data_IF_891499172511
#
_entry.id   IF_891499172511
#
_cell.length_a   1.000
_cell.length_b   1.000
_cell.length_c   1.000
_cell.angle_alpha   90.00
_cell.angle_beta   90.00
_cell.angle_gamma   90.00
#
_symmetry.space_group_name_H-M   'P 1'
#
loop_
_entity.id
_entity.type
_entity.pdbx_description
1 polymer ?
#
# COMPACT_ATOMS: atom_id res chain seq x y z
N UNK A 1 14.84 -7.52 -5.97
CA UNK A 1 13.87 -6.09 -6.53
C UNK A 1 12.43 -6.21 -5.74
N UNK A 2 12.04 -5.53 -5.61
CA UNK A 2 10.47 -5.37 -6.00
C UNK A 2 10.26 -4.94 -7.46
N UNK A 3 9.73 -6.03 -8.00
CA UNK A 3 9.19 -6.13 -9.48
C UNK A 3 8.11 -4.82 -9.40
N UNK A 4 8.11 -3.76 -10.05
CA UNK A 4 7.03 -2.63 -10.20
C UNK A 4 6.99 -2.57 -11.63
N UNK A 5 6.90 -3.37 -12.55
CA UNK A 5 5.99 -3.45 -13.69
C UNK A 5 4.91 -3.62 -13.94
N UNK A 6 3.81 -3.22 -14.64
CA UNK A 6 3.01 -3.21 -14.69
C UNK A 6 2.15 -4.42 -14.13
N UNK A 7 2.22 -5.51 -15.27
CA UNK A 7 1.96 -6.39 -15.05
C UNK A 7 2.41 -7.13 -14.10
N UNK A 8 3.57 -6.98 -13.56
CA UNK A 8 4.10 -8.14 -12.58
C UNK A 8 3.39 -7.62 -10.75
N UNK A 9 2.82 -6.14 -10.79
CA UNK A 9 2.74 -5.75 -9.91
C UNK A 9 1.22 -6.03 -9.94
N UNK A 10 0.76 -6.12 -11.29
CA UNK A 10 -0.79 -6.32 -10.84
C UNK A 10 -1.45 -8.03 -10.83
N UNK A 11 -0.30 -8.86 -11.47
CA UNK A 11 -0.20 -10.38 -10.58
C UNK A 11 0.27 -10.40 -8.98
N UNK A 12 1.04 -9.82 -8.97
CA UNK A 12 1.62 -10.24 -7.40
C UNK A 12 0.21 -9.29 -6.65
N UNK A 13 -0.21 -8.13 -6.57
CA UNK A 13 -1.42 -7.88 -6.06
C UNK A 13 -2.61 -8.79 -5.94
N UNK A 14 -3.11 -9.19 -7.42
CA UNK A 14 -4.52 -10.05 -7.13
C UNK A 14 -3.82 -11.56 -6.81
N UNK A 15 -2.83 -11.67 -6.38
CA UNK A 15 -2.24 -13.18 -5.25
C UNK A 15 -2.26 -12.89 -4.01
N UNK A 16 -1.49 -11.88 -3.52
CA UNK A 16 -0.77 -10.96 -2.32
C UNK A 16 -2.40 -10.63 -1.81
N UNK A 17 -2.59 -9.65 -2.40
CA UNK A 17 -3.90 -8.82 -1.83
C UNK A 17 -5.33 -8.58 -2.71
N UNK A 18 -6.35 -9.75 -2.78
CA UNK A 18 -6.94 -10.23 -3.31
C UNK A 18 -8.57 -9.52 -3.38
N UNK A 19 -8.58 -8.60 -2.13
CA UNK A 19 -9.59 -7.30 -2.13
C UNK A 19 -8.97 -6.43 -2.07
N UNK A 20 -7.54 -6.25 -2.47
CA UNK A 20 -7.61 -4.57 -3.05
C UNK A 20 -7.19 -4.87 -4.26
N UNK A 21 -7.22 -6.09 -5.28
CA UNK A 21 -7.44 -6.64 -6.94
C UNK A 21 -8.46 -6.28 -6.84
N UNK A 22 -9.54 -6.58 -6.44
CA UNK A 22 -11.04 -6.19 -6.67
C UNK A 22 -11.24 -5.26 -7.17
N UNK A 23 -10.66 -4.28 -6.54
CA UNK A 23 -10.91 -2.76 -6.65
C UNK A 23 -10.59 -2.06 -8.07
N UNK A 24 -11.25 -2.47 -8.73
CA UNK A 24 -11.57 -2.02 -10.53
C UNK A 24 -11.04 -0.72 -10.72
N UNK A 25 -10.78 0.25 -10.40
CA UNK A 25 -10.13 1.90 -10.75
C UNK A 25 -9.02 1.72 -10.02
N UNK A 26 -7.88 2.50 -10.13
CA UNK A 26 -6.88 3.22 -9.92
C UNK A 26 -6.21 2.55 -9.46
N UNK A 27 -5.72 1.43 -9.17
CA UNK A 27 -4.72 0.27 -8.78
C UNK A 27 -3.45 0.81 -9.13
N UNK A 28 -3.17 1.21 -10.37
CA UNK A 28 -2.20 1.96 -11.20
C UNK A 28 -2.52 3.56 -11.52
N UNK A 29 -1.73 4.47 -11.32
CA UNK A 29 -2.58 5.71 -11.88
C UNK A 29 -2.20 5.93 -13.55
N UNK A 30 -2.83 6.72 -14.11
CA UNK A 30 -2.80 6.66 -15.75
C UNK A 30 -1.55 7.03 -15.60
N UNK A 31 -1.01 8.21 -14.94
CA UNK A 31 0.46 9.28 -14.79
C UNK A 31 1.69 8.33 -15.04
N UNK A 32 1.18 6.94 -14.49
CA UNK A 32 2.87 5.94 -14.36
C UNK A 32 2.74 5.13 -15.71
N UNK A 33 1.47 5.12 -16.13
CA UNK A 33 2.00 4.07 -17.57
C UNK A 33 2.47 5.34 -18.40
N UNK A 34 2.33 6.99 -18.31
CA UNK A 34 3.19 7.81 -18.83
C UNK A 34 4.82 6.90 -19.89
N UNK A 35 4.89 7.19 -20.71
CA UNK A 35 6.23 6.88 -21.46
C UNK A 35 7.21 7.67 -21.10
N UNK A 36 7.38 8.93 -20.60
CA UNK A 36 8.83 9.09 -19.95
C UNK A 36 8.44 8.75 -18.42
N UNK A 37 7.17 8.57 -18.10
CA UNK A 37 7.64 8.20 -16.35
C UNK A 37 8.27 6.61 -16.38
N UNK A 38 7.53 5.87 -17.26
CA UNK A 38 7.89 4.62 -16.60
C UNK A 38 8.99 4.32 -16.95
N UNK A 39 10.04 5.11 -17.65
CA UNK A 39 11.76 4.69 -17.08
C UNK A 39 12.33 4.98 -15.53
N UNK A 40 11.77 5.87 -15.27
CA UNK A 40 11.84 6.73 -14.08
C UNK A 40 11.58 5.60 -12.75
N UNK A 41 10.49 5.04 -13.25
CA UNK A 41 9.88 4.03 -12.28
C UNK A 41 10.44 2.70 -12.21
N UNK A 42 11.37 2.24 -13.84
CA UNK A 42 12.01 1.51 -13.56
C UNK A 42 13.15 1.41 -12.57
N UNK A 43 13.60 3.11 -13.22
CA UNK A 43 14.95 3.24 -12.75
C UNK A 43 14.72 3.31 -10.91
N UNK A 44 14.32 3.62 -10.74
CA UNK A 44 13.86 3.75 -9.32
C UNK A 44 13.96 2.01 -8.50
N UNK A 45 13.41 1.18 -9.41
CA UNK A 45 13.07 -0.05 -8.91
C UNK A 45 14.45 -0.34 -8.62
N UNK A 46 15.29 -0.50 -9.65
CA UNK A 46 16.71 -0.72 -9.92
C UNK A 46 17.23 -0.54 -9.06
N UNK A 47 17.33 1.43 -8.55
CA UNK A 47 18.40 1.97 -7.48
C UNK A 47 17.89 0.90 -6.09
N UNK A 48 16.67 0.75 -5.75
CA UNK A 48 16.39 -0.28 -5.16
C UNK A 48 16.98 -1.54 -4.66
N UNK A 49 16.93 -2.21 -5.85
CA UNK A 49 17.77 -3.37 -5.85
C UNK A 49 19.15 -3.36 -5.55
N UNK A 50 19.87 -2.14 -6.05
CA UNK A 50 21.40 -2.03 -5.92
C UNK A 50 21.84 -1.76 -4.51
N UNK A 51 20.91 -1.04 -3.82
CA UNK A 51 20.88 -0.84 -2.26
C UNK A 51 20.51 -1.83 -1.39
N UNK A 52 19.62 -2.88 -1.50
CA UNK A 52 19.79 -4.16 -1.40
C UNK A 52 20.83 -5.17 -1.02
N UNK A 53 21.38 -4.64 -2.68
CA UNK A 53 22.72 -5.36 -2.36
C UNK A 53 24.13 -5.04 -1.59
N UNK A 54 23.57 -3.94 -1.24
CA UNK A 54 25.05 -3.18 -0.35
C UNK A 54 25.46 -2.14 -1.38
N UNK A 55 25.53 -1.94 -2.25
CA UNK A 55 25.73 -0.64 -3.37
C UNK A 55 25.59 0.45 -3.24
N UNK A 56 23.82 1.06 -3.06
CA UNK A 56 23.61 2.50 -2.97
C UNK A 56 23.71 2.72 -1.34
N UNK A 57 22.90 4.04 -1.62
CA UNK A 57 22.61 4.71 -0.12
C UNK A 57 20.84 4.94 -0.76
N UNK A 58 20.12 4.67 -0.31
CA UNK A 58 18.75 4.85 -0.59
C UNK A 58 18.24 5.67 0.92
N UNK A 59 19.52 6.12 1.59
CA UNK A 59 19.98 6.86 3.33
C UNK A 59 18.76 8.44 2.95
N UNK A 60 19.03 8.86 1.36
CA UNK A 60 18.75 10.44 0.80
C UNK A 60 17.34 10.12 0.83
N UNK A 61 16.89 8.85 0.90
CA UNK A 61 14.97 9.10 0.51
C UNK A 61 14.54 9.11 2.38
N UNK A 62 15.62 9.03 3.43
CA UNK A 62 15.14 8.55 4.50
C UNK A 62 16.06 9.67 5.40
N UNK A 63 16.39 10.67 4.76
CA UNK A 63 17.08 11.72 5.50
C UNK A 63 15.35 12.99 5.07
N UNK A 64 15.98 14.49 6.23
CA UNK A 64 14.49 15.21 6.16
C UNK A 64 13.56 14.45 6.55
N UNK A 65 13.32 14.04 7.55
CA UNK A 65 12.74 13.17 8.50
C UNK A 65 11.77 12.35 7.80
N UNK A 66 12.20 11.99 6.04
CA UNK A 66 11.55 10.88 5.43
C UNK A 66 10.00 11.85 4.37
N UNK A 67 10.61 12.91 4.01
CA UNK A 67 9.73 13.98 3.41
C UNK A 67 10.19 13.08 1.69
N UNK A 68 11.49 12.85 1.28
CA UNK A 68 11.60 12.61 -0.32
C UNK A 68 10.84 11.20 -0.34
N UNK A 69 10.94 10.03 0.80
CA UNK A 69 10.20 9.13 0.96
C UNK A 69 8.62 9.12 0.93
N UNK A 70 8.25 10.03 1.40
CA UNK A 70 6.51 10.08 1.32
C UNK A 70 6.18 10.85 -0.03
N UNK A 71 7.04 12.09 -0.40
CA UNK A 71 6.89 12.64 -1.91
C UNK A 71 6.93 11.23 -3.09
N UNK A 72 7.88 10.42 -2.60
CA UNK A 72 8.19 9.15 -4.07
C UNK A 72 6.80 8.30 -4.04
N UNK A 73 6.25 8.25 -2.47
CA UNK A 73 5.17 7.04 -2.57
C UNK A 73 3.78 7.55 -2.63
N UNK A 74 3.78 8.99 -2.47
CA UNK A 74 2.74 9.87 -3.01
C UNK A 74 2.35 9.75 -4.47
N UNK A 75 3.46 9.52 -5.17
CA UNK A 75 2.76 9.71 -6.65
C UNK A 75 2.70 8.32 -7.02
N UNK A 76 2.73 7.22 -6.37
CA UNK A 76 2.53 5.97 -6.56
C UNK A 76 0.58 5.39 -6.52
N UNK A 77 0.63 4.67 -7.67
CA UNK A 77 -0.51 3.74 -7.38
C UNK A 77 -0.88 3.04 -6.31
N UNK A 78 -1.78 2.21 -6.07
CA UNK A 78 -2.26 1.53 -4.72
C UNK A 78 -1.03 0.00 -4.98
N UNK A 79 -0.57 -0.04 -5.88
CA UNK A 79 -0.98 -1.23 -6.28
C UNK A 79 0.87 -1.40 -6.44
N UNK A 80 1.13 -0.69 -6.79
CA UNK A 80 2.88 -0.23 -6.56
C UNK A 80 3.35 0.21 -5.24
N UNK A 81 2.27 1.37 -4.26
CA UNK A 81 2.52 1.48 -3.26
C UNK A 81 2.73 0.31 -2.45
N UNK A 82 1.55 -0.76 -2.48
CA UNK A 82 1.48 -1.86 -1.80
C UNK A 82 2.88 -2.96 -2.14
N UNK A 83 3.37 -2.80 -2.85
CA UNK A 83 4.47 -3.93 -3.28
C UNK A 83 5.94 -3.43 -2.77
N UNK A 84 5.89 -1.30 -2.50
CA UNK A 84 7.28 -1.19 -2.25
C UNK A 84 7.02 -1.50 -0.61
N UNK A 85 5.90 -1.02 0.10
CA UNK A 85 5.79 -1.54 1.22
C UNK A 85 5.80 -3.07 1.70
N UNK A 86 5.44 -3.91 0.76
CA UNK A 86 5.79 -5.51 1.42
C UNK A 86 7.37 -5.46 1.06
N UNK A 87 7.78 -4.70 0.37
CA UNK A 87 9.04 -4.77 0.40
C UNK A 87 10.24 -4.00 0.98
N UNK A 88 9.99 -2.73 1.84
CA UNK A 88 10.44 -2.29 2.87
C UNK A 88 10.04 -3.25 4.34
N UNK A 89 9.35 -4.15 4.06
CA UNK A 89 8.89 -5.27 5.95
C UNK A 89 9.66 -6.45 5.48
N UNK A 90 10.09 -6.39 3.86
CA UNK A 90 10.78 -7.98 3.67
C UNK A 90 11.82 -7.74 3.70
N UNK A 91 12.68 -5.99 3.82
CA UNK A 91 13.99 -5.97 4.49
C UNK A 91 15.05 -6.16 5.76
N UNK A 92 16.05 -6.84 5.76
CA UNK A 92 17.01 -7.24 7.14
C UNK A 92 16.36 -5.79 7.97
N UNK A 93 16.10 -5.93 9.25
CA UNK A 93 15.53 -4.94 10.70
C UNK A 93 16.49 -4.15 10.26
N UNK A 94 16.61 -2.97 10.58
CA UNK A 94 17.27 -1.79 10.93
C UNK A 94 18.28 -1.10 9.07
N UNK A 95 17.96 -1.72 8.63
CA UNK A 95 17.98 -1.32 6.87
C UNK A 95 17.69 -0.17 6.44
N UNK A 96 16.23 -0.03 6.78
CA UNK A 96 15.31 1.09 6.23
C UNK A 96 14.71 1.86 7.47
N UNK A 97 15.15 0.78 9.06
CA UNK A 97 14.16 1.44 9.86
C UNK A 97 14.96 2.78 9.95
N UNK A 98 13.69 3.54 10.61
CA UNK A 98 11.88 3.22 10.62
C UNK A 98 11.34 3.81 9.86
N UNK A 99 11.30 3.62 8.62
CA UNK A 99 10.74 3.54 7.36
C UNK A 99 9.34 4.09 7.56
N UNK A 100 8.54 2.99 8.61
CA UNK A 100 7.25 2.99 9.20
C UNK A 100 6.77 4.86 9.97
N UNK A 101 7.88 4.75 10.78
CA UNK A 101 7.46 6.31 11.83
C UNK A 101 7.81 7.87 10.42
N UNK A 102 9.03 7.38 9.40
CA UNK A 102 9.21 8.17 8.28
C UNK A 102 7.73 8.63 7.50
N UNK A 103 7.24 7.65 7.36
CA UNK A 103 6.15 7.52 6.23
C UNK A 103 4.97 7.97 6.90
N UNK A 104 4.36 7.90 8.20
CA UNK A 104 3.12 8.42 8.85
C UNK A 104 3.36 9.12 9.43
N UNK A 105 4.56 10.29 10.09
CA UNK A 105 4.69 11.00 10.98
C UNK A 105 3.54 12.16 10.33
N UNK A 106 3.26 13.17 11.27
CA UNK A 106 2.59 14.32 11.14
C UNK A 106 2.76 15.15 10.49
N UNK A 107 2.89 14.87 9.24
CA UNK A 107 3.58 16.20 8.22
C UNK A 107 2.43 17.25 7.74
N UNK A 108 2.87 18.19 7.34
CA UNK A 108 1.61 18.92 6.71
C UNK A 108 1.58 19.48 5.29
N UNK A 109 2.31 18.64 4.94
CA UNK A 109 3.03 18.44 2.91
C UNK A 109 1.56 18.10 2.39
N UNK A 110 1.39 18.36 1.37
CA UNK A 110 0.40 17.70 0.90
C UNK A 110 0.53 16.12 -0.19
N UNK A 111 1.94 15.84 -0.49
CA UNK A 111 2.39 14.15 -0.74
C UNK A 111 1.99 13.58 0.85
N UNK A 112 2.44 13.60 2.02
CA UNK A 112 1.94 13.16 3.55
C UNK A 112 0.23 13.15 3.39
N UNK A 113 -0.36 14.80 3.03
CA UNK A 113 -1.55 14.09 3.10
C UNK A 113 -2.13 13.46 2.24
N UNK A 114 -1.96 13.16 1.10
CA UNK A 114 -2.63 12.25 0.04
C UNK A 114 -1.98 11.05 0.36
N UNK A 115 -0.89 10.79 1.13
CA UNK A 115 -0.57 9.19 1.26
C UNK A 115 -1.39 8.70 2.66
N UNK A 116 -1.52 9.29 3.47
CA UNK A 116 -2.31 9.23 4.73
C UNK A 116 -3.57 9.10 4.27
N UNK A 117 -4.24 9.58 3.37
CA UNK A 117 -5.42 9.54 2.89
C UNK A 117 -5.40 7.88 1.84
N UNK A 118 -4.85 7.82 0.97
CA UNK A 118 -4.50 6.30 0.50
C UNK A 118 -4.88 5.34 1.25
N UNK A 119 -3.74 5.88 2.38
CA UNK A 119 -3.87 4.24 3.17
C UNK A 119 -4.97 4.40 4.36
N UNK A 120 -5.74 5.50 4.64
CA UNK A 120 -6.79 5.34 5.36
C UNK A 120 -8.18 4.85 4.62
N UNK A 121 -8.05 5.06 3.44
CA UNK A 121 -9.17 4.76 2.49
C UNK A 121 -9.35 3.15 1.97
N UNK A 122 -7.71 2.63 1.98
CA UNK A 122 -7.45 0.46 2.00
C UNK A 122 -7.70 0.78 3.22
N UNK A 123 -7.26 0.78 4.74
CA UNK A 123 -7.76 0.52 5.58
C UNK A 123 -9.03 0.62 5.93
N UNK A 124 -10.11 1.27 5.51
CA UNK A 124 -11.35 1.69 5.50
C UNK A 124 -12.15 0.24 4.85
N UNK A 125 -11.45 0.56 3.83
CA UNK A 125 -12.16 -0.69 2.66
C UNK A 125 -11.86 -2.15 3.49
N UNK A 126 -10.92 -2.74 3.60
CA UNK A 126 -10.40 -4.30 4.48
C UNK A 126 -11.57 -3.79 5.54
N UNK A 127 -11.36 -2.86 6.54
CA UNK A 127 -12.57 -2.62 7.74
C UNK A 127 -14.18 -3.26 7.26
N UNK A 128 -14.49 -2.56 6.57
CA UNK A 128 -15.59 -2.47 6.03
C UNK A 128 -16.21 -4.25 5.33
N UNK A 129 -14.86 -4.66 4.59
CA UNK A 129 -15.29 -6.34 3.94
C UNK A 129 -15.51 -6.98 5.96
N UNK A 130 -14.30 -6.96 6.34
CA UNK A 130 -14.08 -7.65 7.64
C UNK A 130 -15.70 -7.11 8.68
N UNK A 131 -16.31 -6.11 8.43
CA UNK A 131 -17.73 -5.63 9.30
C UNK A 131 -18.71 -6.52 8.77
N UNK A 132 -18.54 -6.52 7.25
CA UNK A 132 -20.09 -7.11 6.71
C UNK A 132 -19.53 -8.28 6.21
N UNK A 133 -18.80 -8.99 6.68
CA UNK A 133 -18.69 -10.30 6.11
C UNK A 133 -19.82 -11.18 6.39
N UNK A 134 -20.19 -11.99 5.50
CA UNK A 134 -21.18 -12.28 5.70
C UNK A 134 -22.32 -13.88 6.68
N UNK A 135 -20.52 -14.24 6.75
CA UNK A 135 -20.98 -15.06 8.19
C UNK A 135 -21.52 -14.42 9.20
N UNK A 136 -20.53 -13.06 9.48
CA UNK A 136 -21.09 -11.84 10.49
C UNK A 136 -22.57 -11.48 10.43
N UNK A 137 -23.15 -11.76 9.29
CA UNK A 137 -24.03 -11.20 8.86
C UNK A 137 -25.06 -12.00 9.09
N UNK A 138 -24.83 -13.55 8.93
CA UNK A 138 -25.51 -14.84 9.14
C UNK A 138 -25.57 -14.50 10.66
N UNK A 139 -24.67 -14.51 11.73
CA UNK A 139 -24.86 -14.92 12.89
C UNK A 139 -25.50 -13.75 13.46
N UNK A 140 -25.52 -12.74 13.12
CA UNK A 140 -26.45 -11.72 13.43
C UNK A 140 -28.02 -11.93 13.57
N UNK A 141 -28.23 -12.45 11.83
CA UNK A 141 -29.25 -12.77 11.41
C UNK A 141 -30.12 -13.78 12.54
N UNK A 142 -29.58 -14.94 12.89
CA UNK A 142 -29.54 -16.11 13.41
C UNK A 142 -30.14 -15.54 15.18
N UNK A 143 -29.33 -15.04 15.58
CA UNK A 143 -29.16 -14.38 17.24
C UNK A 143 -30.54 -13.61 17.31
N UNK A 144 -31.17 -12.56 16.25
CA UNK A 144 -32.34 -11.74 16.21
C UNK A 144 -33.59 -12.51 15.98
N UNK A 145 -33.37 -14.00 15.08
CA UNK A 145 -34.66 -14.76 14.65
C UNK A 145 -34.86 -15.75 15.84
N UNK A 146 -34.06 -15.91 16.87
CA UNK A 146 -33.79 -16.36 18.13
C UNK A 146 -34.64 -15.70 19.14
N UNK A 147 -34.06 -14.24 19.03
CA UNK A 147 -34.51 -13.70 20.43
C UNK A 147 -36.39 -13.01 19.93
N UNK A 148 -36.39 -12.69 19.02
CA UNK A 148 -37.77 -13.29 18.17
C UNK A 148 -38.87 -14.05 18.33
N UNK A 149 -38.16 -15.48 18.98
CA UNK A 149 -38.88 -16.44 18.83
C UNK A 149 -39.34 -16.76 20.66
N UNK A 150 -38.12 -16.86 21.24
CA UNK A 150 -38.40 -16.35 22.93
C UNK A 150 -38.94 -15.18 23.47
N UNK A 151 -39.34 -14.45 22.67
CA UNK A 151 -40.67 -13.25 22.60
C UNK A 151 -41.95 -13.39 22.25
N UNK A 152 -42.13 -14.31 21.66
CA UNK A 152 -43.61 -14.90 21.03
C UNK A 152 -44.07 -16.14 22.10
#
# INVERSE_FOLDING_TARGET
MPDLERDGVLEWVRRAEPAVAAMVAGLIRSVEDDPAVLPLLTAFGQHLDKDAGGGGSLAGLFTDEGLHLREAMAQLGVARLLRLLAWFDEAPVGRFHPWPEALLRDETTEAGACLRAMLAALHRQTLLERLFAPARLQLLAEVLGEARREAA
#
